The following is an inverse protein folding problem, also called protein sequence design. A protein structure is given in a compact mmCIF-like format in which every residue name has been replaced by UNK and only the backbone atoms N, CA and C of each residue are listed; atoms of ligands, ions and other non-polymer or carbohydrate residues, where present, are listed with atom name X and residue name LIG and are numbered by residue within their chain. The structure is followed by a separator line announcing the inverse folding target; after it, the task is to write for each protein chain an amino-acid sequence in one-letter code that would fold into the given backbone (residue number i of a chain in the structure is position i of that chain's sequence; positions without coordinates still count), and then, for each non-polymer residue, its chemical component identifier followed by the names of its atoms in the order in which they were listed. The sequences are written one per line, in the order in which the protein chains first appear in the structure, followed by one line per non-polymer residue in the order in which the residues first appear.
data_IF_195330006229
#
_entry.id   IF_195330006229
#
_cell.length_a   1.000
_cell.length_b   1.000
_cell.length_c   1.000
_cell.angle_alpha   90.00
_cell.angle_beta   90.00
_cell.angle_gamma   90.00
#
_symmetry.space_group_name_H-M   'P 1'
#
loop_
_entity.id
_entity.type
_entity.pdbx_description
1 polymer ?
#
# COMPACT_ATOMS: atom_id res chain seq x y z
N UNK A 1 -22.70 -110.71 -19.50
CA UNK A 1 -22.17 -110.72 -20.85
C UNK A 1 -23.27 -110.49 -21.82
N UNK A 2 -24.19 -108.75 -21.85
CA UNK A 2 -25.21 -108.74 -22.15
C UNK A 2 -25.50 -107.38 -22.16
N UNK A 3 -25.05 -106.39 -23.55
CA UNK A 3 -26.14 -106.91 -24.63
C UNK A 3 -27.12 -106.98 -24.20
N UNK A 4 -28.21 -106.23 -24.01
CA UNK A 4 -29.23 -105.65 -24.64
C UNK A 4 -30.26 -104.71 -24.20
N UNK A 5 -30.43 -103.43 -24.08
CA UNK A 5 -30.64 -102.16 -25.35
C UNK A 5 -31.68 -102.65 -25.20
N UNK A 6 -32.56 -101.26 -25.39
CA UNK A 6 -33.24 -100.49 -26.64
C UNK A 6 -34.75 -101.35 -26.39
N UNK A 7 -35.67 -99.96 -26.11
CA UNK A 7 -36.52 -99.24 -27.07
C UNK A 7 -37.62 -98.73 -26.44
N UNK A 8 -37.16 -97.74 -26.06
CA UNK A 8 -38.35 -96.94 -27.12
C UNK A 8 -39.42 -96.43 -26.56
N UNK A 9 -39.91 -95.09 -26.85
CA UNK A 9 -41.28 -94.82 -27.63
C UNK A 9 -42.80 -95.17 -26.98
N UNK A 10 -43.20 -94.10 -26.93
CA UNK A 10 -44.74 -93.85 -27.16
C UNK A 10 -45.70 -94.08 -25.44
N UNK A 11 -45.56 -92.94 -24.47
CA UNK A 11 -46.26 -92.14 -24.18
C UNK A 11 -46.35 -90.69 -23.17
N UNK A 12 -45.66 -90.16 -23.95
CA UNK A 12 -45.75 -88.76 -24.25
C UNK A 12 -46.86 -87.66 -24.75
N UNK A 13 -48.25 -88.56 -24.78
CA UNK A 13 -49.35 -88.29 -25.95
C UNK A 13 -50.77 -87.91 -25.69
N UNK A 14 -50.97 -88.10 -24.20
CA UNK A 14 -52.18 -88.18 -24.12
C UNK A 14 -52.86 -86.99 -23.17
N UNK A 15 -51.69 -86.19 -22.80
CA UNK A 15 -52.64 -84.70 -21.86
C UNK A 15 -51.85 -83.58 -22.65
N UNK A 16 -51.21 -83.82 -23.75
CA UNK A 16 -50.69 -82.32 -24.46
C UNK A 16 -51.63 -82.13 -25.54
N UNK A 17 -53.25 -82.61 -25.77
CA UNK A 17 -54.29 -82.75 -26.14
C UNK A 17 -55.06 -81.83 -25.54
N UNK A 18 -55.23 -81.71 -24.30
CA UNK A 18 -56.81 -80.92 -23.74
C UNK A 18 -56.14 -79.26 -23.46
N UNK A 19 -54.66 -79.51 -23.31
CA UNK A 19 -54.15 -77.96 -23.66
C UNK A 19 -54.34 -76.87 -24.53
N UNK A 20 -54.40 -77.67 -25.69
CA UNK A 20 -54.61 -77.33 -27.08
C UNK A 20 -55.55 -76.35 -27.59
N UNK A 21 -56.80 -76.22 -26.98
CA UNK A 21 -57.59 -75.63 -27.54
C UNK A 21 -58.52 -74.36 -26.48
N UNK A 22 -57.37 -73.82 -25.18
CA UNK A 22 -57.52 -72.74 -24.57
C UNK A 22 -56.66 -71.83 -25.07
N UNK A 23 -55.46 -72.46 -25.97
CA UNK A 23 -54.60 -71.15 -26.71
C UNK A 23 -55.32 -70.32 -27.56
N UNK A 24 -56.34 -70.87 -28.27
CA UNK A 24 -56.82 -70.32 -29.29
C UNK A 24 -57.48 -68.80 -29.24
N UNK A 25 -57.84 -68.67 -27.89
CA UNK A 25 -59.14 -67.34 -27.98
C UNK A 25 -58.46 -66.09 -27.35
N UNK A 26 -56.87 -66.41 -26.71
CA UNK A 26 -56.17 -65.24 -26.42
C UNK A 26 -55.23 -64.49 -26.96
N UNK A 27 -55.21 -64.48 -28.31
CA UNK A 27 -54.08 -64.18 -29.05
C UNK A 27 -54.77 -62.79 -29.90
N UNK A 28 -55.53 -62.41 -29.47
CA UNK A 28 -56.47 -61.22 -31.01
C UNK A 28 -56.64 -59.91 -29.90
N UNK A 29 -55.69 -59.47 -28.50
CA UNK A 29 -55.87 -58.29 -28.10
C UNK A 29 -54.65 -57.67 -27.57
N UNK A 30 -53.43 -57.94 -27.95
CA UNK A 30 -52.28 -57.36 -27.26
C UNK A 30 -51.79 -56.28 -28.37
N UNK A 31 -52.07 -55.96 -30.01
CA UNK A 31 -51.77 -54.64 -30.69
C UNK A 31 -51.98 -53.74 -30.72
N UNK A 32 -53.65 -53.22 -30.20
CA UNK A 32 -53.97 -52.19 -30.21
C UNK A 32 -53.64 -51.12 -29.08
N UNK A 33 -53.36 -51.81 -28.03
CA UNK A 33 -53.12 -50.59 -26.36
C UNK A 33 -51.85 -50.51 -26.62
N UNK A 34 -50.67 -51.27 -27.36
CA UNK A 34 -49.46 -50.58 -27.22
C UNK A 34 -49.01 -49.37 -27.87
N UNK A 35 -49.87 -49.44 -29.09
CA UNK A 35 -49.36 -48.04 -29.80
C UNK A 35 -49.92 -46.85 -29.59
N UNK A 36 -51.07 -46.73 -28.76
CA UNK A 36 -52.02 -45.17 -27.87
C UNK A 36 -51.09 -44.79 -26.65
N UNK A 37 -50.20 -46.33 -26.16
CA UNK A 37 -49.42 -46.00 -24.88
C UNK A 37 -48.26 -45.36 -25.31
N UNK A 38 -47.49 -45.54 -26.66
CA UNK A 38 -46.64 -45.05 -27.01
C UNK A 38 -46.78 -43.60 -27.78
N UNK A 39 -47.70 -43.60 -28.40
CA UNK A 39 -47.67 -42.23 -29.22
C UNK A 39 -48.10 -41.38 -27.61
N UNK A 40 -48.68 -41.48 -26.81
CA UNK A 40 -48.83 -40.75 -25.22
C UNK A 40 -47.84 -40.42 -24.95
N UNK A 41 -46.86 -41.69 -24.48
CA UNK A 41 -45.71 -41.55 -23.58
C UNK A 41 -44.74 -40.56 -24.54
N UNK A 42 -44.92 -40.14 -25.82
CA UNK A 42 -43.81 -39.65 -26.90
C UNK A 42 -44.10 -37.96 -26.82
N UNK A 43 -46.10 -37.68 -26.66
CA UNK A 43 -46.58 -36.31 -26.37
C UNK A 43 -45.92 -35.77 -25.14
N UNK A 44 -45.85 -36.96 -23.92
CA UNK A 44 -44.98 -36.62 -22.65
C UNK A 44 -43.76 -36.19 -22.42
N UNK A 45 -43.06 -36.66 -23.20
CA UNK A 45 -41.62 -36.79 -23.81
C UNK A 45 -41.49 -35.02 -23.86
N UNK A 46 -42.28 -35.14 -25.20
CA UNK A 46 -41.91 -33.74 -25.64
C UNK A 46 -41.85 -32.37 -25.01
N UNK A 47 -43.09 -32.57 -24.77
CA UNK A 47 -44.16 -31.36 -23.45
C UNK A 47 -43.03 -31.16 -22.41
N UNK A 48 -42.42 -32.19 -21.56
CA UNK A 48 -41.78 -32.00 -20.30
C UNK A 48 -40.50 -31.77 -21.02
N UNK A 49 -39.63 -31.92 -22.00
CA UNK A 49 -38.23 -31.34 -22.60
C UNK A 49 -38.56 -29.86 -22.75
N UNK A 50 -39.73 -29.57 -23.49
CA UNK A 50 -39.88 -27.79 -23.99
C UNK A 50 -40.65 -27.61 -22.57
N UNK A 51 -40.61 -27.47 -21.79
CA UNK A 51 -40.97 -27.26 -20.30
C UNK A 51 -39.65 -27.10 -19.32
N UNK A 52 -38.74 -27.79 -19.74
CA UNK A 52 -37.39 -27.85 -19.01
C UNK A 52 -36.58 -26.80 -19.92
N UNK A 53 -36.19 -26.98 -21.04
CA UNK A 53 -35.66 -26.09 -21.78
C UNK A 53 -36.46 -24.54 -21.78
N UNK A 54 -37.45 -23.77 -21.47
CA UNK A 54 -38.50 -23.14 -20.80
C UNK A 54 -37.62 -22.40 -19.72
N UNK A 55 -37.77 -23.37 -18.33
CA UNK A 55 -36.98 -22.95 -17.19
C UNK A 55 -35.85 -22.92 -17.15
N UNK A 56 -34.50 -23.91 -18.23
CA UNK A 56 -33.33 -23.42 -18.00
C UNK A 56 -33.39 -22.20 -18.65
N UNK A 57 -33.83 -21.72 -19.74
CA UNK A 57 -33.60 -20.37 -20.37
C UNK A 57 -33.91 -18.86 -18.98
N UNK A 58 -35.18 -19.32 -18.48
CA UNK A 58 -35.59 -18.44 -17.30
C UNK A 58 -34.06 -18.21 -15.99
N UNK A 59 -34.11 -19.43 -16.17
CA UNK A 59 -32.93 -19.23 -14.69
C UNK A 59 -31.60 -18.96 -14.90
N UNK A 60 -31.47 -19.17 -16.38
CA UNK A 60 -30.00 -18.17 -17.37
C UNK A 60 -30.18 -16.67 -16.94
N UNK A 61 -31.49 -16.49 -17.60
CA UNK A 61 -31.33 -15.02 -17.98
C UNK A 61 -31.32 -13.82 -16.83
N UNK A 62 -32.30 -15.09 -15.10
CA UNK A 62 -31.97 -14.30 -13.99
C UNK A 62 -30.76 -14.22 -13.54
N UNK A 63 -29.86 -15.42 -14.05
CA UNK A 63 -28.54 -15.81 -13.40
C UNK A 63 -27.70 -14.26 -13.94
N UNK A 64 -27.41 -14.55 -14.94
CA UNK A 64 -27.14 -13.48 -15.78
C UNK A 64 -27.50 -11.48 -15.44
N UNK A 65 -28.68 -11.29 -15.41
CA UNK A 65 -29.15 -10.22 -14.59
C UNK A 65 -28.83 -10.07 -13.11
N UNK A 66 -28.52 -10.98 -12.18
CA UNK A 66 -28.13 -10.97 -11.33
C UNK A 66 -26.38 -10.65 -11.32
N UNK A 67 -25.72 -11.62 -12.11
CA UNK A 67 -24.14 -11.07 -12.69
C UNK A 67 -24.14 -9.77 -12.91
N UNK A 68 -25.11 -8.83 -13.47
CA UNK A 68 -24.95 -7.40 -14.03
C UNK A 68 -24.87 -6.20 -12.80
N UNK A 69 -26.32 -6.99 -11.79
CA UNK A 69 -26.60 -5.66 -10.85
C UNK A 69 -25.13 -6.25 -9.78
N UNK A 70 -24.14 -7.33 -9.92
CA UNK A 70 -23.39 -7.07 -8.91
C UNK A 70 -21.55 -6.49 -9.24
N UNK A 71 -21.67 -6.11 -10.11
CA UNK A 71 -20.56 -5.49 -11.31
C UNK A 71 -20.72 -3.92 -10.85
N UNK A 72 -21.41 -3.91 -10.04
CA UNK A 72 -21.40 -1.98 -9.39
C UNK A 72 -20.06 -1.96 -8.11
N UNK A 73 -19.11 -2.05 -9.40
CA UNK A 73 -17.51 -1.84 -8.24
C UNK A 73 -17.75 -0.21 -7.60
N UNK A 74 -18.18 -0.70 -6.20
CA UNK A 74 -17.57 0.68 -5.77
C UNK A 74 -16.75 1.25 -5.70
N UNK A 75 -16.98 2.61 -6.55
CA UNK A 75 -15.60 3.60 -6.69
C UNK A 75 -14.79 3.68 -5.11
N UNK A 76 -14.24 2.71 -4.76
CA UNK A 76 -13.94 3.53 -3.63
C UNK A 76 -12.81 3.85 -3.78
N UNK A 77 -12.26 5.32 -3.71
CA UNK A 77 -11.55 6.38 -4.08
C UNK A 77 -10.02 5.46 -3.97
N UNK A 78 -9.31 5.47 -4.96
CA UNK A 78 -7.65 4.61 -4.27
C UNK A 78 -7.19 5.52 -3.92
N UNK A 79 -6.73 5.00 -2.77
CA UNK A 79 -5.72 6.06 -1.17
C UNK A 79 -4.60 6.47 -2.03
N UNK A 80 -4.29 7.56 -2.04
CA UNK A 80 -2.97 8.26 -2.65
C UNK A 80 -2.02 7.87 -1.88
N UNK A 81 -0.55 7.03 -1.96
CA UNK A 81 0.29 6.64 -1.50
C UNK A 81 1.43 7.38 -1.46
N UNK A 82 1.76 9.18 -0.46
CA UNK A 82 2.37 9.59 -0.51
C UNK A 82 3.35 9.16 0.93
N UNK A 83 4.91 9.02 0.04
CA UNK A 83 6.62 9.09 1.31
C UNK A 83 6.92 10.58 1.22
N UNK A 84 6.64 10.75 2.35
CA UNK A 84 7.21 11.43 2.82
C UNK A 84 8.50 12.08 4.07
N UNK A 85 9.71 13.05 3.90
CA UNK A 85 10.53 12.73 5.18
C UNK A 85 10.25 13.09 6.43
N UNK A 86 10.45 12.46 7.58
CA UNK A 86 9.68 12.48 9.10
C UNK A 86 10.11 14.23 9.31
N UNK A 87 10.76 14.37 9.11
CA UNK A 87 10.92 16.38 9.19
C UNK A 87 9.63 16.49 8.86
N UNK A 88 8.73 16.84 8.04
CA UNK A 88 7.61 17.63 7.17
C UNK A 88 6.31 16.62 7.90
N UNK A 89 6.11 15.96 8.31
CA UNK A 89 5.22 15.25 9.34
C UNK A 89 4.10 16.27 9.25
N UNK A 90 4.25 17.37 10.46
CA UNK A 90 2.97 18.11 10.55
C UNK A 90 2.65 18.98 9.74
N UNK A 91 3.55 18.98 8.53
CA UNK A 91 3.26 19.73 7.50
C UNK A 91 2.15 19.23 6.82
N UNK A 92 2.46 17.78 6.14
CA UNK A 92 1.92 17.23 5.40
C UNK A 92 0.66 16.94 5.69
N UNK A 93 0.64 16.68 7.16
CA UNK A 93 -0.06 15.97 7.95
C UNK A 93 -1.58 17.07 7.71
N UNK A 94 -1.56 18.45 7.57
CA UNK A 94 -2.55 19.39 7.63
C UNK A 94 -2.68 19.38 5.85
N UNK A 95 -1.59 19.74 5.00
CA UNK A 95 -1.61 19.84 3.64
C UNK A 95 -2.46 18.50 2.98
N UNK A 96 -2.60 17.52 3.25
CA UNK A 96 -2.93 16.07 3.56
C UNK A 96 -4.37 16.75 3.64
N UNK A 97 -4.83 16.90 4.84
CA UNK A 97 -6.68 17.20 5.25
C UNK A 97 -6.58 18.20 4.63
N UNK A 98 -6.13 19.34 3.89
CA UNK A 98 -6.91 20.29 3.04
C UNK A 98 -6.70 19.88 1.74
N UNK A 99 -5.87 19.58 1.43
CA UNK A 99 -6.17 18.04 -0.30
C UNK A 99 -7.41 17.81 -0.39
N UNK A 100 -7.68 16.81 1.25
CA UNK A 100 -8.62 15.66 0.78
C UNK A 100 -10.15 16.45 0.48
N UNK A 101 -10.31 17.77 1.61
CA UNK A 101 -11.45 18.44 2.03
C UNK A 101 -11.39 19.39 -0.01
N UNK A 102 -10.67 19.54 -0.62
CA UNK A 102 -11.09 20.07 -1.51
C UNK A 102 -11.25 19.09 -2.42
N UNK A 103 -10.25 18.14 -2.97
CA UNK A 103 -10.62 17.47 -4.24
C UNK A 103 -10.86 16.04 -3.85
N UNK A 104 -11.58 15.58 -2.56
CA UNK A 104 -12.06 14.58 -2.15
C UNK A 104 -10.87 12.93 -2.40
N UNK A 105 -9.57 13.49 -2.76
CA UNK A 105 -8.64 11.76 -2.60
C UNK A 105 -8.05 12.14 -1.59
N UNK A 106 -7.90 10.80 -0.89
CA UNK A 106 -7.74 11.08 0.38
C UNK A 106 -5.97 10.34 0.35
N UNK A 107 -4.68 10.89 0.89
CA UNK A 107 -3.30 10.67 0.73
C UNK A 107 -3.49 9.42 1.99
N UNK A 108 -2.01 8.49 1.78
CA UNK A 108 -2.00 7.81 2.94
C UNK A 108 -0.84 7.96 3.01
N UNK A 109 -0.28 8.81 4.17
CA UNK A 109 0.79 9.22 4.63
C UNK A 109 1.91 8.26 5.31
N UNK A 110 2.92 7.87 5.18
CA UNK A 110 3.97 7.31 5.11
C UNK A 110 5.40 8.27 5.48
N UNK A 111 5.66 8.02 6.62
CA UNK A 111 6.78 9.01 7.29
C UNK A 111 8.41 7.74 7.85
N UNK A 112 9.64 8.27 7.01
CA UNK A 112 10.84 7.61 7.56
C UNK A 112 11.64 8.47 6.91
N UNK A 113 12.84 8.51 7.28
CA UNK A 113 14.15 9.16 6.44
C UNK A 113 13.99 8.69 5.01
N UNK A 114 14.27 10.25 4.36
CA UNK A 114 14.06 9.98 2.99
C UNK A 114 15.23 8.77 2.20
N UNK A 115 16.53 8.34 3.07
CA UNK A 115 17.07 7.33 2.88
C UNK A 115 16.33 5.70 2.63
N UNK A 116 15.70 5.44 3.72
CA UNK A 116 14.53 4.11 3.77
C UNK A 116 13.48 4.42 3.28
N UNK A 117 12.79 5.33 2.74
CA UNK A 117 11.84 5.83 1.94
C UNK A 117 12.06 5.37 0.39
N UNK A 118 13.90 6.00 -0.52
CA UNK A 118 14.10 5.85 -1.26
C UNK A 118 14.46 4.27 -1.96
N UNK A 119 14.71 3.71 -0.64
CA UNK A 119 15.28 2.56 -0.70
C UNK A 119 13.72 1.49 -0.46
N UNK A 120 12.87 1.80 0.15
CA UNK A 120 11.48 0.99 -0.05
C UNK A 120 11.50 0.94 -1.59
N UNK A 121 11.09 2.12 -2.04
CA UNK A 121 10.63 2.97 -3.51
C UNK A 121 11.32 2.20 -4.49
N UNK A 122 12.76 1.83 -4.50
CA UNK A 122 13.79 1.13 -4.73
C UNK A 122 13.80 -0.12 -5.22
N UNK A 123 13.02 -1.32 -3.82
CA UNK A 123 12.32 -2.30 -3.79
C UNK A 123 10.98 -2.51 -4.40
N UNK A 124 10.51 -1.56 -4.60
CA UNK A 124 9.13 -1.53 -5.10
C UNK A 124 8.03 -1.31 -4.54
N UNK A 125 8.48 -0.87 -3.30
CA UNK A 125 7.22 -0.42 -2.32
C UNK A 125 6.21 0.96 -3.30
N UNK A 126 4.66 0.72 -3.09
CA UNK A 126 3.98 1.10 -3.93
C UNK A 126 3.95 2.47 -3.07
N UNK A 127 4.37 3.80 -3.90
CA UNK A 127 4.80 5.05 -3.85
C UNK A 127 3.77 5.85 -4.85
N UNK A 128 2.94 6.85 -4.61
CA UNK A 128 2.45 7.76 -5.80
C UNK A 128 3.31 8.93 -5.73
N UNK A 129 3.56 9.08 -4.71
CA UNK A 129 4.36 10.63 -4.21
C UNK A 129 5.85 10.36 -3.50
N UNK A 130 6.63 11.07 -3.60
CA UNK A 130 8.18 10.98 -2.86
C UNK A 130 8.34 12.66 -2.55
N UNK A 131 8.36 12.74 -1.24
CA UNK A 131 9.18 14.12 -0.64
C UNK A 131 10.54 13.60 0.00
N UNK A 132 11.62 14.10 -0.32
CA UNK A 132 12.71 14.18 -0.08
C UNK A 132 12.83 15.25 0.74
N UNK A 133 14.00 15.34 1.82
CA UNK A 133 14.76 15.98 2.89
C UNK A 133 15.80 16.55 2.19
N UNK A 134 16.46 16.01 0.85
CA UNK A 134 17.67 16.27 0.00
C UNK A 134 17.39 16.56 -1.31
N UNK A 135 18.65 16.61 -1.99
CA UNK A 135 18.15 16.32 -3.51
C UNK A 135 19.19 15.01 -3.99
N UNK A 136 19.61 14.63 -2.96
CA UNK A 136 20.72 13.44 -3.25
C UNK A 136 19.55 12.21 -3.07
N UNK A 137 18.72 11.80 -2.45
CA UNK A 137 17.79 10.65 -2.37
C UNK A 137 16.58 11.52 -3.66
N UNK A 138 16.22 12.29 -3.74
CA UNK A 138 15.84 12.57 -5.27
C UNK A 138 15.82 11.99 -6.43
N UNK A 139 17.31 12.63 -6.65
CA UNK A 139 18.40 12.38 -7.93
C UNK A 139 18.41 10.82 -7.81
N UNK A 140 18.94 10.04 -6.58
CA UNK A 140 19.10 8.36 -6.13
C UNK A 140 17.74 7.75 -7.37
N UNK A 141 16.39 8.28 -7.05
CA UNK A 141 15.08 7.71 -7.41
C UNK A 141 15.05 8.62 -9.49
N UNK A 142 15.45 9.53 -9.17
CA UNK A 142 15.58 10.14 -10.45
C UNK A 142 16.34 9.20 -11.99
N UNK A 143 17.80 8.91 -10.98
CA UNK A 143 18.51 8.18 -11.56
C UNK A 143 17.94 6.61 -12.14
N UNK A 144 17.41 5.81 -10.83
CA UNK A 144 16.59 5.10 -11.24
C UNK A 144 15.57 4.96 -12.58
N UNK A 145 15.03 5.89 -12.80
CA UNK A 145 13.73 6.72 -13.92
C UNK A 145 12.71 6.05 -13.29
N UNK A 146 11.97 6.03 -11.95
CA UNK A 146 10.77 5.60 -11.39
C UNK A 146 10.19 7.19 -10.85
N UNK A 147 10.70 8.40 -11.74
CA UNK A 147 9.96 9.20 -11.60
C UNK A 147 8.99 9.77 -12.78
N UNK A 148 7.60 10.01 -12.41
CA UNK A 148 6.74 10.67 -13.45
C UNK A 148 7.50 12.04 -14.49
N UNK A 149 7.36 12.91 -13.53
CA UNK A 149 7.76 14.46 -13.88
C UNK A 149 9.06 14.55 -13.02
N UNK A 150 9.54 15.40 -13.65
CA UNK A 150 10.88 16.43 -12.79
C UNK A 150 10.49 16.91 -11.22
N UNK A 151 11.39 16.52 -10.63
CA UNK A 151 10.89 17.28 -9.24
C UNK A 151 10.93 18.13 -8.74
N UNK A 152 9.84 19.22 -8.28
CA UNK A 152 10.10 20.19 -7.55
C UNK A 152 10.33 20.80 -6.29
N UNK A 153 11.26 21.70 -6.19
CA UNK A 153 11.92 22.16 -4.36
C UNK A 153 10.08 22.79 -4.25
N UNK A 154 9.72 22.10 -3.04
CA UNK A 154 8.74 22.68 -2.40
C UNK A 154 8.88 23.34 -0.77
N UNK A 155 10.10 23.13 -0.52
CA UNK A 155 10.19 24.16 0.87
C UNK A 155 11.82 24.06 1.00
N UNK A 156 12.45 25.30 1.91
CA UNK A 156 13.83 25.01 2.60
C UNK A 156 13.71 25.03 4.28
N UNK A 157 14.98 24.62 4.48
CA UNK A 157 14.71 24.45 6.41
C UNK A 157 16.48 25.21 6.35
N UNK A 158 16.80 25.02 7.67
CA UNK A 158 18.01 25.36 8.42
C UNK A 158 18.02 24.51 9.39
N UNK A 159 19.71 24.53 9.87
CA UNK A 159 20.33 23.23 11.08
C UNK A 159 20.10 24.36 12.41
N UNK A 160 19.68 23.62 13.29
CA UNK A 160 20.12 24.18 14.74
C UNK A 160 20.82 22.85 15.89
N UNK A 161 22.08 23.63 16.77
CA UNK A 161 21.71 23.08 17.62
C UNK A 161 20.61 23.56 18.92
N UNK A 162 20.16 22.15 19.32
CA UNK A 162 18.85 22.16 20.37
C UNK A 162 18.83 21.60 21.42
N UNK A 163 18.09 21.83 22.69
CA UNK A 163 18.17 21.06 23.86
C UNK A 163 16.68 21.86 24.37
N UNK A 164 16.65 21.09 25.52
CA UNK A 164 15.36 21.13 26.26
C UNK A 164 15.50 21.97 27.30
N UNK A 165 16.80 22.81 27.52
CA UNK A 165 16.99 23.97 28.45
C UNK A 165 17.12 25.36 27.19
N UNK A 166 16.57 26.65 27.84
CA UNK A 166 16.82 27.79 26.63
C UNK A 166 17.85 28.34 27.12
N UNK A 167 19.24 27.66 27.19
CA UNK A 167 20.42 28.11 27.86
C UNK A 167 21.05 28.63 26.14
N UNK A 168 21.55 29.47 25.63
CA UNK A 168 22.30 29.77 24.29
C UNK A 168 24.04 29.03 24.54
N UNK A 169 23.92 28.35 23.55
CA UNK A 169 25.29 27.71 23.35
C UNK A 169 26.50 28.71 22.37
N UNK A 170 27.73 28.58 22.66
CA UNK A 170 28.81 29.24 21.64
C UNK A 170 28.83 28.25 20.93
N UNK A 171 28.93 28.57 19.87
CA UNK A 171 29.45 27.60 18.60
C UNK A 171 31.22 27.56 18.42
N UNK A 172 31.02 26.76 19.78
CA UNK A 172 32.71 26.37 19.74
C UNK A 172 33.16 25.12 20.50
N UNK A 173 34.20 24.36 20.21
CA UNK A 173 33.72 22.64 20.34
C UNK A 173 34.01 22.94 21.94
N UNK A 174 34.89 23.49 22.71
CA UNK A 174 34.52 22.92 24.46
C UNK A 174 33.31 23.49 24.97
N UNK A 175 32.62 24.44 24.52
CA UNK A 175 31.50 24.76 24.46
C UNK A 175 30.29 23.35 24.75
N UNK A 176 30.46 23.48 23.33
CA UNK A 176 29.69 21.82 23.05
C UNK A 176 29.69 20.81 23.94
N UNK A 177 31.32 20.76 24.15
CA UNK A 177 31.66 19.22 24.90
C UNK A 177 31.39 19.37 26.18
N UNK A 178 31.28 20.98 26.80
CA UNK A 178 30.82 21.08 27.97
C UNK A 178 29.86 21.06 28.08
N UNK A 179 28.66 21.36 27.49
CA UNK A 179 27.44 21.57 27.25
C UNK A 179 26.93 19.49 27.22
N UNK A 180 27.88 18.84 26.44
CA UNK A 180 27.41 17.31 26.52
C UNK A 180 27.77 16.88 28.00
N UNK A 181 28.33 17.37 28.75
CA UNK A 181 29.34 16.91 29.94
C UNK A 181 29.74 15.60 30.56
N UNK A 182 29.96 15.04 28.98
CA UNK A 182 30.14 13.47 28.90
C UNK A 182 29.17 12.48 28.06
N UNK A 183 28.12 13.36 27.97
CA UNK A 183 26.40 12.47 26.96
C UNK A 183 26.95 12.59 26.17
N UNK A 184 25.40 12.35 25.37
CA UNK A 184 25.65 12.27 24.01
C UNK A 184 24.90 13.02 23.04
N UNK A 185 25.07 13.75 21.83
CA UNK A 185 24.64 14.52 20.98
C UNK A 185 23.94 13.45 19.89
N UNK A 186 22.32 13.69 20.45
CA UNK A 186 21.60 13.34 19.02
C UNK A 186 22.02 13.91 17.72
N UNK A 187 21.17 12.73 16.82
CA UNK A 187 21.61 13.44 15.62
C UNK A 187 20.92 11.88 14.32
N UNK A 188 20.57 12.43 13.73
CA UNK A 188 20.42 11.33 13.10
C UNK A 188 21.63 10.58 12.20
N UNK A 189 21.42 9.27 11.31
CA UNK A 189 22.69 8.45 11.01
C UNK A 189 23.09 9.62 9.33
N UNK A 190 24.81 10.00 10.18
CA UNK A 190 25.38 10.84 9.49
C UNK A 190 25.84 10.55 8.34
N UNK A 191 25.28 9.11 7.47
CA UNK A 191 26.19 8.70 6.27
C UNK A 191 24.71 8.15 5.72
N UNK A 192 23.65 8.55 5.87
CA UNK A 192 22.63 8.49 4.97
C UNK A 192 21.24 9.10 5.08
N UNK A 193 20.92 9.53 6.63
CA UNK A 193 19.75 10.46 6.36
C UNK A 193 19.94 12.06 6.21
N UNK A 194 19.23 12.85 5.70
CA UNK A 194 19.55 13.74 5.12
C UNK A 194 19.46 14.86 6.80
N UNK A 195 19.34 14.77 7.35
CA UNK A 195 19.72 15.87 8.44
C UNK A 195 21.24 15.22 9.32
N UNK A 196 21.26 14.11 9.04
CA UNK A 196 22.78 13.61 9.76
C UNK A 196 23.58 13.98 8.58
N UNK A 197 23.26 13.71 7.11
CA UNK A 197 24.98 14.35 6.09
C UNK A 197 25.02 15.65 6.50
N UNK A 198 23.62 16.62 6.32
CA UNK A 198 23.89 18.04 6.78
C UNK A 198 24.64 18.67 8.03
N UNK A 199 24.47 17.40 8.88
CA UNK A 199 25.25 17.89 9.98
C UNK A 199 26.91 17.30 10.20
N UNK A 200 26.71 15.94 9.40
CA UNK A 200 28.15 15.62 9.15
C UNK A 200 28.77 17.05 8.21
N UNK A 201 28.41 17.05 7.46
CA UNK A 201 29.16 18.48 6.54
C UNK A 201 29.36 19.86 7.52
N UNK A 202 28.13 20.10 7.96
CA UNK A 202 28.30 21.10 9.35
C UNK A 202 29.49 21.10 9.85
N UNK A 203 29.55 19.83 10.66
CA UNK A 203 30.54 19.62 12.20
C UNK A 203 31.78 19.56 11.32
N UNK A 204 32.18 18.91 9.64
CA UNK A 204 33.27 18.75 9.41
C UNK A 204 33.98 19.96 8.59
N UNK A 205 33.03 21.03 8.06
CA UNK A 205 33.57 22.33 7.68
C UNK A 205 33.75 22.82 8.98
N UNK A 206 33.02 22.74 10.12
CA UNK A 206 33.45 23.81 11.32
C UNK A 206 34.98 23.14 11.90
N UNK A 207 35.42 21.95 11.51
CA UNK A 207 36.01 21.16 12.29
C UNK A 207 36.17 20.45 13.64
N UNK A 208 34.91 19.59 13.68
CA UNK A 208 34.14 19.65 14.87
C UNK A 208 33.96 18.38 15.14
N UNK A 209 33.81 17.53 13.70
CA UNK A 209 33.08 16.23 13.66
C UNK A 209 34.20 14.85 14.00
N UNK A 210 35.51 14.81 13.81
CA UNK A 210 36.36 14.18 14.88
C UNK A 210 36.02 14.15 16.05
N UNK A 211 36.02 15.28 17.17
CA UNK A 211 36.03 14.66 18.33
C UNK A 211 34.34 15.30 18.81
N UNK A 212 32.97 15.32 18.16
CA UNK A 212 32.36 15.04 18.52
C UNK A 212 31.35 13.75 17.82
N UNK A 213 32.18 12.92 17.21
CA UNK A 213 31.84 11.55 16.61
C UNK A 213 31.84 10.33 17.86
N UNK A 214 32.25 10.48 18.58
CA UNK A 214 32.72 9.52 19.95
C UNK A 214 31.68 9.66 20.73
N UNK A 215 30.61 10.99 20.68
CA UNK A 215 29.64 11.54 21.58
C UNK A 215 27.86 11.67 20.63
N UNK A 216 28.22 10.86 19.49
CA UNK A 216 27.26 10.75 18.29
C UNK A 216 25.89 10.07 19.11
N UNK A 217 24.84 9.96 19.14
CA UNK A 217 23.69 9.27 19.56
C UNK A 217 22.92 9.19 18.04
N UNK A 218 23.12 8.49 17.14
CA UNK A 218 22.77 8.28 15.77
C UNK A 218 21.48 7.66 15.89
N UNK A 219 20.46 8.18 15.51
CA UNK A 219 18.79 8.31 15.22
C UNK A 219 18.40 7.82 13.85
N UNK A 220 17.03 7.41 13.68
CA UNK A 220 16.45 6.75 12.49
C UNK A 220 16.41 8.17 11.97
N UNK A 221 15.47 8.56 12.43
CA UNK A 221 15.55 10.06 11.24
C UNK A 221 15.20 11.27 11.91
N UNK A 222 15.28 12.57 11.89
CA UNK A 222 14.98 13.84 11.99
C UNK A 222 13.96 13.87 13.33
N UNK A 223 12.99 13.13 13.34
CA UNK A 223 11.82 12.97 14.36
C UNK A 223 12.11 12.52 15.83
N UNK A 224 13.09 11.88 15.57
CA UNK A 224 13.62 10.46 16.74
C UNK A 224 14.83 11.32 17.50
N UNK A 225 15.46 11.93 16.18
CA UNK A 225 16.34 13.03 16.88
C UNK A 225 15.75 14.02 18.53
N UNK A 226 14.84 14.61 17.42
CA UNK A 226 13.55 16.18 18.12
C UNK A 226 12.95 15.24 19.61
N UNK A 227 12.87 13.70 19.21
CA UNK A 227 12.10 13.38 20.48
C UNK A 227 13.14 12.67 21.67
N UNK A 228 14.49 12.40 21.31
CA UNK A 228 15.38 12.25 22.09
C UNK A 228 15.69 13.39 23.20
N UNK A 229 15.53 14.70 22.48
CA UNK A 229 15.75 15.91 23.19
C UNK A 229 14.69 16.65 23.65
N UNK A 230 13.59 15.89 23.76
CA UNK A 230 12.35 16.53 24.75
C UNK A 230 12.03 15.24 25.52
N UNK A 231 12.47 14.18 25.24
CA UNK A 231 12.69 13.50 26.47
C UNK A 231 13.86 13.60 27.63
N UNK A 232 14.66 14.52 27.33
CA UNK A 232 15.61 14.38 28.29
C UNK A 232 17.00 13.49 27.81
N UNK A 233 16.78 12.90 27.03
CA UNK A 233 17.74 11.53 26.53
C UNK A 233 19.36 12.03 26.53
N UNK A 234 19.23 13.08 25.24
CA UNK A 234 20.62 13.53 25.62
C UNK A 234 20.37 15.63 25.68
N UNK A 235 21.26 16.05 26.27
CA UNK A 235 21.95 17.59 26.56
C UNK A 235 21.42 18.48 25.26
N UNK A 236 22.04 17.76 24.09
CA UNK A 236 22.05 18.25 22.52
C UNK A 236 21.39 17.56 21.51
N UNK A 237 20.93 17.85 20.86
CA UNK A 237 20.86 17.48 19.43
C UNK A 237 20.98 18.61 18.07
N UNK A 238 21.77 17.54 17.17
CA UNK A 238 21.08 18.55 15.62
C UNK A 238 19.64 18.16 15.07
N UNK A 239 19.25 19.37 14.68
CA UNK A 239 17.57 19.22 14.51
C UNK A 239 17.35 20.48 13.80
N UNK A 240 16.36 20.33 12.63
CA UNK A 240 16.13 21.15 11.85
C UNK A 240 14.90 22.60 12.50
N UNK A 241 14.99 23.68 11.99
CA UNK A 241 14.44 24.66 12.78
C UNK A 241 12.72 24.65 12.88
N UNK A 242 12.50 23.87 11.40
CA UNK A 242 10.99 23.58 11.42
C UNK A 242 10.66 22.59 12.55
N UNK A 243 11.26 21.90 13.01
CA UNK A 243 11.08 20.59 14.05
C UNK A 243 11.36 21.14 15.96
N UNK A 244 11.75 22.39 15.98
CA UNK A 244 11.87 23.20 17.12
C UNK A 244 10.71 24.46 16.90
N UNK A 245 10.45 24.63 16.23
CA UNK A 245 9.08 25.97 15.82
C UNK A 245 7.91 25.16 16.29
N UNK A 246 7.85 23.50 16.20
CA UNK A 246 6.53 22.96 16.84
C UNK A 246 6.81 22.46 17.86
N UNK A 247 7.95 22.32 18.29
CA UNK A 247 7.83 21.75 19.83
C UNK A 247 8.47 22.86 20.74
N UNK A 248 7.49 22.87 21.54
CA UNK A 248 7.74 24.24 22.61
C UNK A 248 8.63 23.96 24.13
N UNK A 249 8.73 23.21 24.10
CA UNK A 249 9.85 22.04 25.26
C UNK A 249 11.28 22.50 24.60
N UNK A 250 11.62 22.48 23.41
CA UNK A 250 12.70 22.69 22.51
C UNK A 250 13.14 23.71 22.41
N UNK A 251 13.96 23.99 22.20
CA UNK A 251 14.86 25.78 22.38
C UNK A 251 15.88 25.52 21.42
N UNK A 252 16.23 25.85 20.31
CA UNK A 252 17.25 26.30 19.46
C UNK A 252 18.35 27.35 20.09
N UNK A 253 19.24 26.77 20.59
CA UNK A 253 20.39 27.12 21.54
C UNK A 253 21.62 27.98 20.69
N UNK A 254 21.98 27.07 19.34
CA UNK A 254 22.74 27.67 18.59
C UNK A 254 22.02 27.23 17.06
N UNK A 255 22.75 28.70 16.27
CA UNK A 255 22.05 28.49 14.44
C UNK A 255 23.25 27.74 14.14
N UNK A 256 23.42 26.69 13.44
CA UNK A 256 24.11 26.14 12.43
C UNK A 256 24.35 27.28 11.25
N UNK A 257 25.91 27.87 11.11
CA UNK A 257 26.09 28.82 9.50
C UNK A 257 25.58 28.18 8.63
N UNK A 258 24.49 28.86 7.95
CA UNK A 258 24.28 28.31 6.32
C UNK A 258 25.68 28.08 5.35
N UNK A 259 26.55 28.41 5.43
CA UNK A 259 28.10 27.83 4.89
C UNK A 259 28.68 26.79 5.12
N UNK A 260 28.36 26.12 6.00
CA UNK A 260 28.73 24.87 7.04
C UNK A 260 27.95 23.89 6.32
N UNK A 261 27.02 23.38 5.43
CA UNK A 261 26.73 22.38 4.97
C UNK A 261 25.48 22.93 3.74
N UNK A 262 25.50 22.19 2.76
CA UNK A 262 24.52 22.40 1.27
C UNK A 262 23.43 22.92 1.98
N UNK A 263 22.60 23.97 0.87
CA UNK A 263 21.37 24.25 1.30
C UNK A 263 19.83 23.37 1.78
N UNK A 264 19.37 23.30 2.81
CA UNK A 264 18.36 22.19 3.04
C UNK A 264 17.31 22.84 2.07
N UNK A 265 16.90 21.56 1.16
CA UNK A 265 16.21 21.68 -0.08
C UNK A 265 14.82 21.04 0.12
N UNK A 266 13.72 20.65 0.50
CA UNK A 266 12.69 20.05 0.13
C UNK A 266 12.47 19.64 -1.27
N UNK A 267 12.37 18.80 -1.34
CA UNK A 267 11.95 18.19 -3.06
C UNK A 267 10.79 17.10 -3.00
N UNK A 268 9.84 17.68 -4.48
CA UNK A 268 8.22 16.55 -4.08
C UNK A 268 8.56 16.29 -5.65
N UNK A 269 7.98 14.93 -5.82
CA UNK A 269 8.06 14.34 -7.18
C UNK A 269 6.76 13.39 -7.19
N UNK A 270 6.28 13.14 -8.47
CA UNK A 270 5.29 11.64 -8.51
C UNK A 270 5.57 10.82 -9.24
N UNK A 271 5.66 9.61 -8.62
CA UNK A 271 6.61 8.28 -9.06
C UNK A 271 5.02 7.50 -9.47
N UNK A 272 3.99 7.56 -9.51
CA UNK A 272 2.96 7.64 -10.58
C UNK A 272 2.29 8.57 -11.00
N UNK A 273 1.21 8.65 -12.21
CA UNK A 273 0.14 9.75 -12.64
C UNK A 273 -0.72 10.33 -11.69
N UNK A 274 -1.18 9.24 -10.56
CA UNK A 274 -1.90 9.71 -9.75
C UNK A 274 -1.43 10.75 -8.81
N UNK A 275 -0.06 10.66 -8.40
CA UNK A 275 0.90 11.95 -8.12
C UNK A 275 0.64 13.11 -8.33
N UNK A 276 0.48 13.17 -9.62
CA UNK A 276 1.26 14.49 -10.40
C UNK A 276 0.40 15.92 -9.24
N UNK A 277 -0.95 15.01 -9.23
CA UNK A 277 -2.42 16.34 -8.19
C UNK A 277 -1.83 16.42 -6.89
N UNK A 278 -1.10 16.52 -6.16
CA UNK A 278 -0.32 16.48 -5.42
C UNK A 278 0.78 16.95 -5.30
N UNK A 279 1.56 16.52 -5.93
CA UNK A 279 2.46 17.12 -5.76
C UNK A 279 2.77 18.65 -6.41
N UNK A 280 1.66 19.36 -7.65
CA UNK A 280 1.44 20.62 -7.96
C UNK A 280 0.62 21.25 -6.74
N UNK A 281 0.35 20.21 -5.87
CA UNK A 281 -0.48 21.32 -4.55
C UNK A 281 0.22 21.75 -3.03
N UNK A 282 1.53 20.87 -3.27
CA UNK A 282 2.13 21.59 -2.39
C UNK A 282 3.07 22.73 -3.04
N UNK A 283 3.08 23.34 -4.30
CA UNK A 283 3.47 24.30 -4.90
C UNK A 283 2.59 25.43 -4.66
N UNK A 284 1.40 25.24 -4.34
CA UNK A 284 0.04 26.45 -4.08
C UNK A 284 0.29 27.29 -3.24
N UNK A 285 -0.20 28.44 -3.11
CA UNK A 285 0.12 29.33 -2.05
C UNK A 285 -0.46 28.97 -0.59
N UNK A 286 -1.56 28.36 -0.75
CA UNK A 286 -2.31 27.42 0.30
C UNK A 286 -1.30 26.45 1.16
N UNK A 287 -0.60 25.66 0.32
CA UNK A 287 0.56 24.34 1.42
C UNK A 287 1.48 25.56 1.81
N UNK A 288 2.29 26.63 0.47
CA UNK A 288 3.01 27.25 1.13
C UNK A 288 2.84 27.86 2.30
N UNK A 289 1.87 28.31 2.55
CA UNK A 289 1.23 28.92 4.30
C UNK A 289 0.84 27.99 5.02
N UNK A 290 1.11 26.65 4.74
CA UNK A 290 1.09 25.51 5.74
C UNK A 290 2.63 25.42 6.38
N UNK A 291 3.20 25.51 5.21
CA UNK A 291 4.79 25.03 5.38
C UNK A 291 5.95 26.32 6.58
N UNK A 292 5.19 27.42 5.93
CA UNK A 292 5.80 28.62 6.53
C UNK A 292 5.21 28.88 8.08
N UNK A 293 3.87 28.23 8.49
CA UNK A 293 3.72 27.97 9.54
C UNK A 293 3.86 26.97 10.67
N UNK A 294 4.19 26.25 9.69
CA UNK A 294 5.51 24.87 10.35
C UNK A 294 7.06 25.11 10.57
N UNK A 295 7.51 26.60 10.16
CA UNK A 295 8.81 26.91 10.36
C UNK A 295 9.59 26.67 9.21
N UNK A 296 9.09 26.08 8.53
CA UNK A 296 9.42 26.12 7.03
C UNK A 296 9.90 26.87 6.16
N UNK A 297 10.74 27.39 5.39
CA UNK A 297 10.95 28.46 4.26
C UNK A 297 10.80 28.50 3.20
N UNK A 298 10.50 29.07 2.31
CA UNK A 298 10.37 28.99 1.01
C UNK A 298 11.20 27.83 -0.16
N UNK A 299 10.92 28.12 -1.04
CA UNK A 299 11.73 27.04 -1.88
C UNK A 299 13.19 27.56 -2.61
#
# INVERSE_FOLDING_TARGET
MAFLLRLNRKRELSWVRAAHRAVLFSLLLPDYITDEMKIQKSTEKLVHSSNISRSLTRILRLFIVGLVLASTSTCAAQTLDVYAAASLKSAIDEIAANFAAQTGQEPRLSYAASSILALQIKHGAPADVFVSANLGWMHYLEQLGVLQNSAQNIASNRLVFASAAPIPLSLELPDILGRLAGGRLAVPLISSVPLGLYAAQSLQNMGFLTALTPYLAQQDNARSSLISVLRGEVALGILYASDVAIAPEVFAVAEIPLQAHDPVTYQAASISPRGAEFVDYLTKKQAQAVFMRYGFLAP
#
